data_IF_763488679925
#
_entry.id   IF_763488679925
#
_cell.length_a   1.000
_cell.length_b   1.000
_cell.length_c   1.000
_cell.angle_alpha   90.00
_cell.angle_beta   90.00
_cell.angle_gamma   90.00
#
_symmetry.space_group_name_H-M   'P 1'
#
loop_
_entity.id
_entity.type
_entity.pdbx_description
1 polymer ?
#
# COMPACT_ATOMS: atom_id res chain seq x y z
N UNK A 1 0.57 7.69 1.71
CA UNK A 1 0.66 7.07 2.93
C UNK A 1 -0.54 6.96 3.73
N UNK A 2 -1.34 7.87 3.76
CA UNK A 2 -2.79 8.21 4.14
C UNK A 2 -3.75 7.00 3.99
N UNK A 3 -3.77 6.96 2.51
CA UNK A 3 -4.59 5.60 2.00
C UNK A 3 -4.50 4.08 2.54
N UNK A 4 -2.59 4.12 2.69
CA UNK A 4 -2.21 2.39 3.37
C UNK A 4 -2.48 2.72 4.84
N UNK A 5 -2.42 3.43 5.69
CA UNK A 5 -3.37 3.94 6.96
C UNK A 5 -4.28 3.28 7.24
N UNK A 6 -5.02 4.09 6.14
CA UNK A 6 -6.51 3.72 6.26
C UNK A 6 -6.83 2.47 5.37
N UNK A 7 -6.04 1.54 4.76
CA UNK A 7 -6.54 0.39 4.23
C UNK A 7 -6.13 -0.90 5.21
N UNK A 8 -4.74 -0.12 5.65
CA UNK A 8 -4.46 -1.56 6.99
C UNK A 8 -5.57 -1.46 7.92
N UNK A 9 -5.50 -0.04 8.68
CA UNK A 9 -7.23 0.04 9.73
C UNK A 9 -8.33 -0.77 9.63
N UNK A 10 -8.52 -0.81 7.88
CA UNK A 10 -9.84 -1.32 7.88
C UNK A 10 -9.85 -2.91 7.39
N UNK A 11 -8.62 -3.29 6.92
CA UNK A 11 -8.46 -4.98 7.24
C UNK A 11 -8.42 -5.52 8.79
N UNK A 12 -7.82 -4.83 9.25
CA UNK A 12 -7.44 -5.25 10.82
C UNK A 12 -9.14 -5.38 11.46
N UNK A 13 -9.58 -3.91 11.41
CA UNK A 13 -10.65 -3.76 11.62
C UNK A 13 -12.22 -4.85 11.40
N UNK A 14 -11.88 -4.98 10.17
CA UNK A 14 -13.21 -5.89 9.01
C UNK A 14 -13.33 -7.33 9.51
N UNK A 15 -11.62 -7.91 9.42
CA UNK A 15 -11.43 -9.36 10.38
C UNK A 15 -11.17 -9.59 11.62
N UNK A 16 -11.94 -8.44 12.37
CA UNK A 16 -11.36 -8.71 14.36
C UNK A 16 -11.87 -9.95 14.50
N UNK A 17 -13.24 -10.12 14.25
CA UNK A 17 -14.02 -10.87 14.79
C UNK A 17 -14.37 -12.40 14.02
N UNK A 18 -13.30 -12.73 12.95
CA UNK A 18 -13.29 -13.87 11.87
C UNK A 18 -12.45 -14.66 12.20
N UNK A 19 -12.31 -15.93 11.72
CA UNK A 19 -11.30 -16.61 11.96
C UNK A 19 -9.95 -16.66 11.35
N UNK A 20 -9.82 -15.54 10.04
CA UNK A 20 -8.80 -15.29 9.07
C UNK A 20 -8.74 -13.82 9.37
N UNK A 21 -8.49 -13.57 10.64
CA UNK A 21 -8.23 -12.15 11.29
C UNK A 21 -6.66 -12.02 11.19
N UNK A 22 -6.92 -10.70 10.21
CA UNK A 22 -5.60 -10.18 9.47
C UNK A 22 -5.15 -9.12 10.77
N UNK A 23 -3.67 -9.43 11.12
CA UNK A 23 -3.07 -8.69 11.52
C UNK A 23 -1.30 -7.80 11.03
N UNK A 24 -1.52 -7.03 11.93
CA UNK A 24 -0.26 -6.20 11.22
C UNK A 24 0.73 -6.92 10.68
N UNK A 25 1.36 -8.50 11.77
CA UNK A 25 2.50 -9.23 10.96
C UNK A 25 1.98 -9.41 9.77
N UNK A 26 0.82 -9.87 9.46
CA UNK A 26 0.39 -10.62 8.20
C UNK A 26 0.64 -9.41 6.99
N UNK A 27 0.21 -8.38 6.96
CA UNK A 27 0.40 -7.02 6.30
C UNK A 27 1.53 -6.93 5.76
N UNK A 28 2.30 -6.56 6.87
CA UNK A 28 3.39 -6.45 6.78
C UNK A 28 4.45 -7.05 5.90
N UNK A 29 4.33 -8.49 5.98
CA UNK A 29 4.62 -9.95 5.43
C UNK A 29 4.02 -9.88 3.91
N UNK A 30 3.24 -9.78 3.46
CA UNK A 30 2.37 -9.54 2.23
C UNK A 30 2.79 -8.06 1.48
N UNK A 31 2.99 -6.76 2.32
CA UNK A 31 3.38 -5.56 1.86
C UNK A 31 4.74 -4.43 1.56
N UNK A 32 5.16 -6.07 1.80
CA UNK A 32 6.87 -5.49 2.01
C UNK A 32 7.26 -5.02 0.64
N UNK A 33 6.76 -4.93 -0.41
CA UNK A 33 7.08 -4.27 -1.56
C UNK A 33 7.14 -2.98 -1.88
N UNK A 34 5.24 -2.99 -1.23
CA UNK A 34 4.43 -1.53 -1.04
C UNK A 34 5.07 -0.77 -0.42
N UNK A 35 5.37 -1.51 0.89
CA UNK A 35 5.96 -0.43 2.41
C UNK A 35 7.79 0.40 1.37
N UNK A 36 8.32 -0.71 0.56
CA UNK A 36 9.13 -0.58 0.45
C UNK A 36 9.20 0.77 -0.72
N UNK A 37 8.29 0.73 -1.57
CA UNK A 37 7.59 2.10 -3.26
C UNK A 37 7.55 3.05 -2.44
N UNK A 38 6.62 3.03 -1.27
CA UNK A 38 6.05 4.20 -0.69
C UNK A 38 7.24 4.58 0.66
N UNK A 39 8.41 4.21 1.07
CA UNK A 39 9.47 4.76 1.30
C UNK A 39 10.21 5.39 0.42
N UNK A 40 10.37 4.91 -0.77
CA UNK A 40 11.30 5.36 -2.21
C UNK A 40 10.49 6.38 -2.83
N UNK A 41 9.21 6.91 -2.70
CA UNK A 41 8.40 7.94 -2.98
C UNK A 41 9.21 9.48 -2.95
N UNK A 42 9.99 9.78 -1.81
CA UNK A 42 10.51 10.99 -1.94
C UNK A 42 12.24 10.94 -2.22
N UNK A 43 12.48 10.15 -3.06
CA UNK A 43 14.10 9.94 -3.78
C UNK A 43 13.45 9.86 -5.37
N UNK A 44 12.39 10.18 -5.74
CA UNK A 44 12.14 10.88 -6.88
C UNK A 44 12.52 12.62 -7.44
N UNK A 45 13.25 12.06 -8.30
CA UNK A 45 14.03 13.21 -9.43
C UNK A 45 13.21 14.45 -9.88
N UNK A 46 12.34 15.32 -9.43
CA UNK A 46 11.69 16.32 -10.34
C UNK A 46 12.23 16.58 -11.96
N UNK A 47 13.56 16.80 -12.00
CA UNK A 47 14.08 17.43 -13.20
C UNK A 47 14.69 16.57 -13.44
N UNK A 48 14.80 15.13 -13.24
CA UNK A 48 14.95 13.93 -14.56
C UNK A 48 14.12 13.42 -14.75
N UNK A 49 12.86 12.69 -13.60
CA UNK A 49 11.74 12.39 -13.93
C UNK A 49 10.51 13.37 -14.31
N UNK A 50 10.81 13.95 -14.00
CA UNK A 50 9.61 14.71 -14.52
C UNK A 50 7.95 14.95 -13.86
N UNK A 51 7.09 15.61 -13.90
CA UNK A 51 6.16 15.24 -13.07
C UNK A 51 5.17 14.70 -13.36
N UNK A 52 5.02 14.42 -15.17
CA UNK A 52 3.91 13.51 -15.21
C UNK A 52 4.61 11.92 -14.92
N UNK A 53 5.65 11.65 -15.03
CA UNK A 53 6.36 10.49 -14.78
C UNK A 53 6.17 9.77 -13.35
N UNK A 54 6.35 11.04 -12.16
CA UNK A 54 5.94 11.01 -11.20
C UNK A 54 4.84 10.33 -10.51
N UNK A 55 3.97 11.45 -11.07
CA UNK A 55 2.63 11.30 -10.90
C UNK A 55 1.73 9.69 -11.39
N UNK A 56 2.07 9.50 -12.81
CA UNK A 56 1.68 8.07 -13.03
C UNK A 56 2.52 7.01 -12.01
N UNK A 57 3.57 7.16 -11.69
CA UNK A 57 4.41 6.25 -10.67
C UNK A 57 3.53 5.82 -9.33
N UNK A 58 3.17 7.03 -8.81
CA UNK A 58 2.16 7.21 -7.74
C UNK A 58 0.57 7.14 -7.88
N UNK A 59 0.40 6.84 -9.10
CA UNK A 59 -1.19 6.77 -9.29
C UNK A 59 -0.94 4.78 -9.47
N UNK A 60 -0.08 4.40 -9.98
CA UNK A 60 0.68 3.00 -9.97
C UNK A 60 0.27 2.34 -8.83
N UNK A 61 1.53 2.67 -7.69
CA UNK A 61 1.48 2.53 -6.32
C UNK A 61 -0.06 2.18 -5.48
N UNK A 62 -0.82 3.74 -5.89
CA UNK A 62 -2.14 3.68 -5.46
C UNK A 62 -2.68 2.36 -6.13
N UNK A 63 -2.91 2.08 -6.96
CA UNK A 63 -3.85 1.20 -7.68
C UNK A 63 -3.38 -0.33 -7.06
N UNK A 64 -1.97 -0.35 -7.03
CA UNK A 64 -1.31 -1.82 -6.77
C UNK A 64 -1.74 -2.19 -5.16
N UNK A 65 -1.31 -0.78 -4.75
CA UNK A 65 -2.04 -0.92 -2.99
C UNK A 65 -3.20 -1.48 -2.65
N UNK A 66 -4.19 -0.90 -3.56
CA UNK A 66 -5.43 -1.44 -3.35
C UNK A 66 -5.85 -2.71 -3.76
N UNK A 67 -5.53 -3.20 -5.18
CA UNK A 67 -5.34 -4.79 -5.44
C UNK A 67 -4.76 -5.45 -4.26
N UNK A 68 -3.78 -5.14 -3.64
CA UNK A 68 -2.81 -5.98 -2.86
C UNK A 68 -3.35 -6.17 -1.59
N UNK A 69 -3.92 -5.36 -0.83
CA UNK A 69 -5.91 -5.01 0.59
C UNK A 69 -6.67 -5.95 -0.31
N UNK A 70 -7.28 -6.16 -1.13
CA UNK A 70 -8.04 -6.79 -1.57
C UNK A 70 -7.44 -8.38 -1.22
N UNK A 71 -6.60 -8.86 -2.27
CA UNK A 71 -6.40 -10.04 -2.70
C UNK A 71 -5.88 -10.11 -0.89
N UNK A 72 -5.74 -9.94 0.00
CA UNK A 72 -5.62 -10.19 1.49
C UNK A 72 -6.47 -10.40 1.87
N UNK A 73 -8.14 -9.66 1.44
CA UNK A 73 -8.89 -10.07 2.11
C UNK A 73 -9.91 -10.89 1.86
N UNK A 74 -9.95 -11.34 0.37
CA UNK A 74 -10.17 -13.07 -0.39
C UNK A 74 -9.70 -13.97 0.11
#
# INVERSE_FOLDING_TARGET
MITFYDLAKHAVESTAQGENRITWSTIREAMGDILYQLSSMKFKDPVKDGEAQIRKDFEELYENMQTAFRNLED
#
